data_IF_804318782633
#
_entry.id   IF_804318782633
#
_cell.length_a   1.000
_cell.length_b   1.000
_cell.length_c   1.000
_cell.angle_alpha   90.00
_cell.angle_beta   90.00
_cell.angle_gamma   90.00
#
_symmetry.space_group_name_H-M   'P 1'
#
loop_
_entity.id
_entity.type
_entity.pdbx_description
1 polymer ?
#
# COMPACT_ATOMS: atom_id res chain seq x y z
N UNK A 1 24.14 -23.21 -36.08
CA UNK A 1 24.37 -21.84 -35.62
C UNK A 1 24.12 -22.48 -33.90
N UNK A 2 24.82 -21.80 -33.01
CA UNK A 2 24.69 -22.38 -31.83
C UNK A 2 22.93 -22.05 -31.51
N UNK A 3 22.44 -22.88 -31.34
CA UNK A 3 20.86 -22.82 -30.58
C UNK A 3 21.11 -21.96 -28.89
N UNK A 4 20.50 -21.05 -28.50
CA UNK A 4 20.36 -20.62 -27.07
C UNK A 4 19.71 -21.98 -26.26
N UNK A 5 20.83 -22.42 -24.89
CA UNK A 5 20.58 -23.57 -23.95
C UNK A 5 18.93 -23.48 -24.01
N UNK A 6 18.30 -22.56 -23.92
CA UNK A 6 16.73 -22.54 -23.47
C UNK A 6 15.79 -23.19 -24.20
N UNK A 7 16.36 -23.21 -25.65
CA UNK A 7 15.68 -23.95 -26.64
C UNK A 7 15.82 -25.30 -26.61
N UNK A 8 16.51 -26.06 -25.84
CA UNK A 8 16.70 -27.21 -25.85
C UNK A 8 15.94 -27.96 -24.21
N UNK A 9 14.72 -28.77 -24.45
CA UNK A 9 13.64 -28.89 -23.32
C UNK A 9 14.40 -29.68 -22.64
N UNK A 10 15.32 -30.47 -22.80
CA UNK A 10 16.08 -31.22 -21.57
C UNK A 10 17.02 -30.45 -20.84
N UNK A 11 17.96 -29.29 -21.59
CA UNK A 11 18.31 -28.59 -20.44
C UNK A 11 17.45 -27.85 -19.39
N UNK A 12 16.46 -27.15 -19.99
CA UNK A 12 15.30 -26.47 -19.13
C UNK A 12 14.73 -27.17 -18.07
N UNK A 13 14.27 -28.09 -18.03
CA UNK A 13 14.21 -29.59 -17.89
C UNK A 13 15.31 -29.24 -16.29
N UNK A 14 16.95 -29.85 -16.60
CA UNK A 14 17.54 -30.35 -16.13
C UNK A 14 17.74 -29.00 -14.91
N UNK A 15 18.00 -27.53 -15.23
CA UNK A 15 18.12 -26.37 -14.83
C UNK A 15 16.79 -26.56 -13.62
N UNK A 16 15.54 -26.64 -14.21
CA UNK A 16 14.30 -26.19 -13.31
C UNK A 16 14.70 -27.42 -11.88
N UNK A 17 14.96 -28.75 -12.71
CA UNK A 17 15.04 -29.58 -11.58
C UNK A 17 15.89 -28.85 -10.02
N UNK A 18 17.43 -28.89 -11.03
CA UNK A 18 18.44 -28.48 -9.61
C UNK A 18 17.91 -26.90 -8.96
N UNK A 19 17.09 -26.54 -9.36
CA UNK A 19 16.40 -25.19 -9.24
C UNK A 19 15.89 -25.15 -7.73
N UNK A 20 15.12 -26.13 -7.92
CA UNK A 20 13.97 -26.71 -7.84
C UNK A 20 14.35 -27.52 -5.87
N UNK A 21 15.32 -28.41 -6.66
CA UNK A 21 16.18 -29.03 -5.82
C UNK A 21 17.19 -28.16 -4.28
N UNK A 22 17.77 -26.85 -4.85
CA UNK A 22 18.24 -25.86 -4.22
C UNK A 22 17.25 -25.17 -3.54
N UNK A 23 16.90 -25.07 -3.65
CA UNK A 23 15.09 -24.50 -3.06
C UNK A 23 14.86 -25.35 -2.05
N UNK A 24 14.37 -26.39 -2.12
CA UNK A 24 14.09 -27.55 -1.20
C UNK A 24 15.41 -27.76 -0.17
N UNK A 25 16.08 -28.01 -0.47
CA UNK A 25 17.82 -28.36 0.12
C UNK A 25 17.56 -26.82 1.09
N UNK A 26 17.74 -25.62 0.73
CA UNK A 26 18.50 -24.37 1.54
C UNK A 26 17.33 -24.37 2.19
N UNK A 27 15.64 -24.63 2.35
CA UNK A 27 14.60 -25.11 3.48
C UNK A 27 15.19 -25.90 4.45
N UNK A 28 15.01 -26.86 4.38
CA UNK A 28 15.68 -28.06 5.15
C UNK A 28 17.60 -28.37 5.38
N UNK A 29 18.13 -27.88 4.87
CA UNK A 29 19.16 -28.17 5.66
C UNK A 29 19.94 -26.78 6.29
N UNK A 30 19.27 -25.83 6.32
CA UNK A 30 19.62 -24.06 6.96
C UNK A 30 18.64 -23.84 7.73
N UNK A 31 19.29 -23.78 8.52
CA UNK A 31 18.27 -23.03 9.78
C UNK A 31 18.38 -21.09 9.50
N UNK A 32 19.42 -20.62 9.14
CA UNK A 32 19.59 -19.13 8.99
C UNK A 32 18.35 -18.75 7.96
N UNK A 33 17.96 -18.00 8.21
CA UNK A 33 16.70 -17.39 7.14
C UNK A 33 17.65 -16.14 6.10
N UNK A 34 18.74 -15.81 6.89
CA UNK A 34 19.87 -14.77 5.78
C UNK A 34 19.64 -15.30 4.89
N UNK A 35 20.49 -16.56 5.53
CA UNK A 35 21.60 -17.36 4.35
C UNK A 35 20.30 -17.99 3.10
N UNK A 36 19.28 -18.45 3.77
CA UNK A 36 18.01 -18.52 2.65
C UNK A 36 17.74 -17.93 2.11
N UNK A 37 17.74 -16.33 2.30
CA UNK A 37 16.94 -15.55 1.42
C UNK A 37 18.24 -15.38 0.56
N UNK A 38 19.38 -14.67 0.86
CA UNK A 38 20.90 -15.06 -0.05
C UNK A 38 20.45 -16.05 -1.12
N UNK A 39 20.98 -17.19 -0.39
CA UNK A 39 20.44 -18.23 -1.72
C UNK A 39 19.61 -18.23 -2.90
N UNK A 40 18.40 -17.96 -2.49
CA UNK A 40 17.10 -17.69 -3.42
C UNK A 40 17.35 -16.55 -3.94
N UNK A 41 18.14 -14.96 -3.35
CA UNK A 41 18.29 -14.24 -4.32
C UNK A 41 18.87 -14.11 -5.29
N UNK A 42 20.54 -15.27 -5.21
CA UNK A 42 21.58 -14.99 -5.89
C UNK A 42 21.34 -15.86 -6.94
N UNK A 43 20.83 -17.20 -6.46
CA UNK A 43 20.35 -18.76 -7.76
C UNK A 43 19.29 -17.83 -8.68
N UNK A 44 18.40 -16.91 -8.32
CA UNK A 44 17.07 -16.40 -8.72
C UNK A 44 17.80 -15.02 -10.16
N UNK A 45 19.15 -14.40 -9.77
CA UNK A 45 19.49 -13.72 -10.11
C UNK A 45 20.66 -14.19 -11.31
N UNK A 46 21.21 -15.12 -10.83
CA UNK A 46 22.21 -15.84 -11.99
C UNK A 46 21.18 -16.59 -12.55
N UNK A 47 20.27 -17.53 -12.72
CA UNK A 47 19.09 -18.06 -13.99
C UNK A 47 18.95 -16.81 -14.38
N UNK A 48 18.16 -15.62 -14.17
CA UNK A 48 18.19 -15.14 -15.10
C UNK A 48 18.93 -13.97 -15.84
N UNK A 49 20.04 -13.99 -15.60
CA UNK A 49 21.12 -13.26 -15.87
C UNK A 49 21.54 -14.36 -17.60
N UNK A 50 21.76 -15.62 -16.73
CA UNK A 50 22.75 -16.49 -18.01
C UNK A 50 21.51 -17.06 -18.75
N UNK A 51 20.27 -16.92 -18.61
CA UNK A 51 19.02 -17.48 -19.23
C UNK A 51 18.98 -17.61 -21.03
N UNK A 52 19.71 -16.54 -21.45
CA UNK A 52 20.21 -16.31 -22.60
C UNK A 52 21.41 -16.53 -23.05
N UNK A 53 22.17 -17.61 -22.79
CA UNK A 53 23.64 -17.88 -22.85
C UNK A 53 24.15 -18.89 -23.74
N UNK A 54 24.70 -18.32 -24.52
CA UNK A 54 24.92 -19.45 -26.09
C UNK A 54 26.06 -20.48 -25.72
N UNK A 55 26.89 -19.62 -24.80
CA UNK A 55 28.32 -20.74 -24.20
C UNK A 55 28.40 -21.66 -23.69
N UNK A 56 28.44 -23.22 -24.47
CA UNK A 56 28.26 -24.17 -23.46
C UNK A 56 29.27 -24.38 -22.11
N UNK A 57 30.20 -23.31 -21.84
CA UNK A 57 31.21 -23.69 -21.35
C UNK A 57 30.76 -22.78 -19.78
N UNK A 58 30.24 -21.38 -20.24
CA UNK A 58 29.35 -20.22 -19.25
C UNK A 58 28.32 -21.31 -18.15
N UNK A 59 27.67 -22.00 -19.22
CA UNK A 59 26.13 -22.87 -18.63
C UNK A 59 26.83 -24.03 -17.82
N UNK A 60 28.17 -24.68 -18.81
CA UNK A 60 28.54 -25.81 -17.53
C UNK A 60 29.27 -25.39 -16.39
N UNK A 61 29.83 -24.38 -16.52
CA UNK A 61 29.95 -23.55 -14.95
C UNK A 61 29.38 -23.37 -14.36
N UNK A 62 28.27 -23.06 -14.59
CA UNK A 62 27.09 -22.27 -13.29
C UNK A 62 26.57 -23.48 -13.00
N UNK A 63 26.14 -25.00 -14.16
CA UNK A 63 25.23 -25.62 -13.15
C UNK A 63 26.57 -26.83 -12.29
N UNK A 64 27.49 -26.89 -13.06
CA UNK A 64 28.52 -27.18 -11.49
C UNK A 64 28.89 -26.80 -10.00
N UNK A 65 28.46 -25.62 -10.38
CA UNK A 65 28.61 -24.30 -9.28
C UNK A 65 27.19 -24.50 -8.31
N UNK A 66 25.97 -24.91 -9.08
CA UNK A 66 24.43 -24.93 -8.59
C UNK A 66 24.90 -26.17 -8.16
N UNK A 67 25.52 -27.32 -8.32
CA UNK A 67 25.76 -28.76 -7.97
C UNK A 67 26.52 -28.65 -6.90
N UNK A 68 27.28 -28.00 -6.65
CA UNK A 68 28.53 -27.99 -5.89
C UNK A 68 27.71 -27.05 -4.60
N UNK A 69 27.05 -26.09 -4.58
CA UNK A 69 25.79 -25.66 -3.67
C UNK A 69 24.97 -26.70 -2.75
N UNK A 70 24.58 -27.42 -3.80
CA UNK A 70 23.32 -28.27 -3.78
C UNK A 70 24.29 -29.46 -2.15
N UNK A 71 25.62 -29.89 -3.07
CA UNK A 71 26.30 -30.82 -1.69
C UNK A 71 26.87 -29.56 -0.50
N UNK A 72 27.54 -28.75 -0.77
CA UNK A 72 27.28 -28.09 0.45
C UNK A 72 26.11 -27.57 1.21
N UNK A 73 25.26 -27.46 1.13
CA UNK A 73 23.87 -28.24 1.68
C UNK A 73 24.02 -28.64 2.45
N UNK A 74 23.50 -30.27 2.11
CA UNK A 74 23.23 -31.64 2.27
C UNK A 74 25.29 -31.64 3.75
N UNK A 75 25.90 -31.41 3.26
CA UNK A 75 26.74 -31.25 4.17
C UNK A 75 27.02 -30.53 5.61
N UNK A 76 25.85 -29.41 5.22
CA UNK A 76 25.57 -28.45 6.13
C UNK A 76 26.98 -27.49 6.44
N UNK A 77 28.01 -27.06 5.44
CA UNK A 77 28.77 -26.05 5.84
C UNK A 77 29.11 -25.17 5.38
N UNK A 78 28.33 -23.98 6.17
CA UNK A 78 27.95 -22.65 5.45
C UNK A 78 28.64 -21.87 5.60
N UNK A 79 30.09 -21.87 5.80
CA UNK A 79 30.91 -20.81 5.84
C UNK A 79 31.61 -21.52 4.25
N UNK A 80 31.64 -22.38 3.69
CA UNK A 80 32.04 -23.17 2.56
C UNK A 80 30.51 -22.35 1.44
N UNK A 81 29.12 -22.58 1.83
CA UNK A 81 28.11 -22.57 0.77
C UNK A 81 27.87 -20.58 0.87
N UNK A 82 28.62 -19.62 1.89
CA UNK A 82 28.88 -18.54 2.07
C UNK A 82 29.92 -18.20 0.96
N UNK A 83 30.78 -18.68 0.89
CA UNK A 83 32.00 -18.28 0.37
C UNK A 83 31.80 -18.50 -1.47
N UNK A 84 31.05 -19.60 -1.89
CA UNK A 84 30.64 -20.01 -3.10
C UNK A 84 30.02 -18.99 -3.74
N UNK A 85 28.43 -18.80 -2.27
CA UNK A 85 27.99 -17.67 -2.85
C UNK A 85 28.78 -16.52 -3.18
N UNK A 86 29.17 -15.87 -2.46
CA UNK A 86 30.04 -14.38 -2.62
C UNK A 86 31.03 -14.63 -3.85
N UNK A 87 31.54 -15.75 -4.22
CA UNK A 87 32.47 -15.76 -5.47
C UNK A 87 31.69 -15.22 -7.02
N UNK A 88 30.27 -16.13 -6.58
CA UNK A 88 29.39 -16.04 -8.01
C UNK A 88 28.85 -14.89 -7.70
N UNK A 89 28.65 -13.93 -6.32
CA UNK A 89 28.10 -12.82 -6.99
C UNK A 89 29.83 -11.56 -6.78
N UNK A 90 30.60 -11.91 -6.41
CA UNK A 90 31.90 -10.93 -7.00
C UNK A 90 32.33 -11.43 -8.50
N UNK A 91 31.80 -12.44 -9.08
CA UNK A 91 31.88 -12.21 -10.44
C UNK A 91 31.62 -10.85 -11.41
N UNK A 92 30.48 -10.29 -10.39
CA UNK A 92 30.48 -8.82 -11.19
C UNK A 92 31.35 -7.89 -10.80
N UNK A 93 32.25 -7.90 -9.66
CA UNK A 93 33.28 -6.81 -9.59
C UNK A 93 34.91 -7.12 -10.57
N UNK A 94 34.57 -7.94 -11.03
CA UNK A 94 36.39 -7.64 -11.67
C UNK A 94 36.43 -7.19 -13.26
N UNK A 95 35.41 -6.52 -14.14
CA UNK A 95 35.25 -5.68 -14.92
C UNK A 95 34.77 -4.53 -14.85
N UNK A 96 35.08 -4.14 -13.89
CA UNK A 96 34.44 -2.23 -13.47
C UNK A 96 35.26 -1.77 -12.20
N UNK A 97 36.25 -1.97 -12.40
CA UNK A 97 37.38 -1.27 -11.40
C UNK A 97 36.99 0.26 -11.61
N UNK A 98 36.96 1.06 -10.58
CA UNK A 98 36.43 2.67 -10.44
C UNK A 98 34.74 2.73 -10.69
N UNK A 99 34.15 3.47 -9.23
CA UNK A 99 33.34 3.70 -9.05
C UNK A 99 32.11 3.24 -8.16
N UNK A 100 32.08 2.41 -7.14
CA UNK A 100 31.39 2.38 -6.41
C UNK A 100 30.90 3.28 -5.70
N UNK A 101 29.94 4.12 -6.60
CA UNK A 101 29.11 5.53 -6.22
C UNK A 101 27.74 4.91 -4.99
N UNK A 102 28.46 5.08 -3.82
CA UNK A 102 27.40 5.28 -2.35
C UNK A 102 26.42 5.74 -3.16
N UNK A 103 25.32 5.39 -2.60
CA UNK A 103 23.59 5.91 -2.07
C UNK A 103 23.69 7.24 -1.82
N UNK A 104 24.52 8.05 -1.15
CA UNK A 104 25.13 9.52 -0.94
C UNK A 104 25.74 10.09 -2.34
N UNK A 105 26.68 9.71 -3.15
CA UNK A 105 27.23 9.95 -4.17
C UNK A 105 26.85 10.21 -5.59
N UNK A 106 25.42 9.23 -5.51
CA UNK A 106 24.20 9.35 -7.03
C UNK A 106 23.81 10.67 -6.18
N UNK A 107 22.78 10.81 -4.83
CA UNK A 107 22.32 12.52 -4.79
C UNK A 107 23.08 13.45 -5.26
N UNK A 108 24.17 13.12 -4.28
CA UNK A 108 25.42 14.33 -4.41
C UNK A 108 25.25 14.89 -6.06
N UNK A 109 25.33 13.82 -6.62
CA UNK A 109 25.55 14.15 -8.29
C UNK A 109 24.27 14.44 -8.86
N UNK A 110 22.96 14.06 -8.32
CA UNK A 110 21.51 14.45 -8.56
C UNK A 110 21.82 16.13 -8.42
N UNK A 111 22.36 16.31 -6.89
CA UNK A 111 22.37 18.03 -6.72
C UNK A 111 22.82 18.61 -7.17
N UNK A 112 24.26 18.13 -8.04
CA UNK A 112 25.51 18.56 -8.57
C UNK A 112 24.22 18.92 -10.24
N UNK A 113 24.32 18.27 -10.67
CA UNK A 113 23.66 18.27 -12.12
C UNK A 113 22.23 19.31 -11.58
N UNK A 114 21.62 19.20 -10.59
CA UNK A 114 20.36 20.79 -10.58
C UNK A 114 21.21 21.10 -10.15
N UNK A 115 21.74 21.58 -9.65
CA UNK A 115 23.01 22.96 -9.65
C UNK A 115 23.37 23.71 -10.93
N UNK A 116 24.22 22.47 -11.83
CA UNK A 116 24.62 22.77 -13.06
C UNK A 116 23.12 23.33 -13.89
N UNK A 117 21.73 22.82 -13.84
CA UNK A 117 20.88 23.40 -14.43
C UNK A 117 20.49 24.39 -14.48
N UNK A 118 20.29 24.86 -12.92
CA UNK A 118 20.05 26.04 -12.01
C UNK A 118 21.22 26.70 -12.34
N UNK A 119 22.51 26.89 -12.93
CA UNK A 119 23.46 27.64 -13.43
C UNK A 119 23.05 28.28 -14.66
N UNK A 120 22.60 27.26 -15.79
CA UNK A 120 22.95 26.74 -16.99
C UNK A 120 21.66 27.45 -17.68
N UNK A 121 20.56 27.31 -16.76
CA UNK A 121 18.99 27.68 -17.53
C UNK A 121 18.23 28.96 -16.63
N UNK A 122 19.06 29.36 -15.54
CA UNK A 122 18.16 30.04 -14.59
C UNK A 122 17.21 29.66 -13.82
N UNK A 123 17.21 29.31 -12.30
CA UNK A 123 15.99 28.98 -11.63
C UNK A 123 14.78 30.22 -12.17
N UNK A 124 14.07 29.68 -12.96
CA UNK A 124 12.60 30.12 -13.37
C UNK A 124 12.01 29.99 -11.54
N UNK A 125 11.61 30.82 -11.41
CA UNK A 125 10.75 31.11 -9.89
C UNK A 125 9.68 30.37 -9.81
N UNK A 126 9.26 28.98 -9.35
CA UNK A 126 7.82 28.36 -9.33
C UNK A 126 7.14 28.93 -9.46
N UNK A 127 6.83 30.30 -8.95
CA UNK A 127 5.60 31.22 -9.00
C UNK A 127 5.58 32.04 -10.46
N UNK A 128 6.73 32.20 -11.22
CA UNK A 128 6.28 33.03 -12.60
C UNK A 128 6.42 31.30 -13.70
N UNK A 129 6.13 30.28 -13.07
CA UNK A 129 6.40 29.25 -13.99
C UNK A 129 5.27 28.69 -13.45
N UNK A 130 4.16 28.92 -12.38
CA UNK A 130 2.59 28.60 -12.35
C UNK A 130 2.06 29.46 -12.95
N UNK A 131 2.52 31.13 -12.63
CA UNK A 131 1.54 32.18 -13.19
C UNK A 131 1.22 31.90 -14.97
N UNK A 132 2.74 31.51 -15.46
CA UNK A 132 2.20 31.55 -17.35
C UNK A 132 2.09 30.02 -17.71
N UNK A 133 1.65 29.02 -16.85
CA UNK A 133 1.07 28.46 -16.81
C UNK A 133 -0.82 28.55 -16.86
N UNK A 134 -0.94 29.32 -15.94
CA UNK A 134 -2.11 29.96 -15.19
C UNK A 134 -2.65 30.92 -16.60
N UNK A 135 -2.11 31.94 -17.17
CA UNK A 135 -1.91 33.05 -18.27
C UNK A 135 -1.96 31.66 -20.03
N UNK A 136 -1.40 30.66 -20.08
CA UNK A 136 -1.34 29.85 -21.27
C UNK A 136 -3.02 29.45 -21.05
N UNK A 137 -3.25 28.87 -20.51
CA UNK A 137 -4.61 28.40 -19.93
C UNK A 137 -5.92 29.58 -19.89
N UNK A 138 -5.46 30.43 -19.40
CA UNK A 138 -6.42 31.42 -19.74
C UNK A 138 -6.78 31.94 -21.17
N UNK A 139 -5.87 32.44 -22.02
CA UNK A 139 -5.82 32.61 -23.26
C UNK A 139 -6.11 31.18 -23.69
N UNK A 140 -5.94 30.37 -23.92
CA UNK A 140 -6.40 28.76 -24.53
C UNK A 140 -7.65 29.01 -24.47
N UNK A 141 -8.49 29.42 -23.45
CA UNK A 141 -10.33 29.39 -22.93
C UNK A 141 -10.42 30.14 -23.82
N UNK A 142 -9.58 31.91 -23.40
CA UNK A 142 -10.76 33.00 -24.24
C UNK A 142 -10.46 32.91 -26.13
N UNK A 143 -9.27 32.06 -26.21
CA UNK A 143 -9.25 31.98 -28.17
C UNK A 143 -10.19 31.17 -27.65
N UNK A 144 -10.13 29.85 -27.56
CA UNK A 144 -11.52 28.56 -27.86
C UNK A 144 -12.64 28.98 -28.07
N UNK A 145 -12.89 30.36 -27.47
CA UNK A 145 -14.45 31.51 -26.70
C UNK A 145 -14.46 32.28 -28.14
N UNK A 146 -13.57 33.01 -28.96
CA UNK A 146 -12.90 33.60 -30.01
C UNK A 146 -12.94 35.12 -29.09
N UNK A 147 -12.69 35.52 -28.11
CA UNK A 147 -12.83 36.48 -27.31
C UNK A 147 -10.98 37.36 -27.62
N UNK A 148 -10.14 36.16 -27.95
CA UNK A 148 -9.45 36.90 -28.05
C UNK A 148 -8.23 36.39 -29.24
N UNK A 149 -7.06 37.48 -30.31
CA UNK A 149 -6.92 37.23 -31.21
C UNK A 149 -5.87 36.11 -31.30
N UNK A 150 -5.70 35.16 -32.01
CA UNK A 150 -4.67 33.91 -32.03
C UNK A 150 -3.32 34.54 -31.60
N UNK A 151 -2.66 35.35 -31.92
CA UNK A 151 -1.09 36.63 -31.92
C UNK A 151 -1.81 37.75 -30.91
N UNK A 152 -0.93 37.64 -29.65
CA UNK A 152 -0.22 38.49 -28.81
C UNK A 152 0.51 38.73 -28.46
N UNK A 153 1.04 40.07 -28.59
CA UNK A 153 2.00 40.74 -27.90
C UNK A 153 2.56 40.12 -26.92
N UNK A 154 3.68 39.64 -26.04
CA UNK A 154 4.19 39.11 -24.70
C UNK A 154 4.12 40.61 -23.51
N UNK A 155 4.16 42.42 -24.60
CA UNK A 155 3.66 42.84 -23.12
C UNK A 155 2.16 42.65 -23.13
N UNK A 156 1.62 42.65 -23.64
CA UNK A 156 -0.18 42.74 -23.66
C UNK A 156 -0.51 41.41 -22.70
N UNK A 157 0.26 40.37 -22.77
CA UNK A 157 0.10 38.83 -22.14
C UNK A 157 0.43 39.20 -21.08
N UNK A 158 1.50 40.09 -20.57
CA UNK A 158 2.17 40.29 -19.07
C UNK A 158 1.38 41.69 -19.05
N UNK A 159 1.42 42.37 -18.86
CA UNK A 159 0.83 43.49 -18.61
C UNK A 159 -0.83 43.48 -18.26
N UNK A 160 -1.39 42.95 -19.09
CA UNK A 160 -3.11 42.92 -19.47
C UNK A 160 -3.53 41.35 -18.85
N UNK A 161 -3.30 40.43 -19.81
CA UNK A 161 -4.09 39.39 -19.85
C UNK A 161 -3.19 38.57 -18.35
N UNK A 162 -2.02 38.53 -18.20
CA UNK A 162 -1.66 38.20 -16.74
C UNK A 162 -2.80 38.49 -15.56
N UNK A 163 -2.97 39.38 -15.21
CA UNK A 163 -4.18 40.41 -13.92
C UNK A 163 -5.18 39.37 -14.22
N UNK A 164 -5.49 39.38 -15.24
CA UNK A 164 -7.26 38.82 -15.52
C UNK A 164 -7.27 37.47 -15.52
N UNK A 165 -6.24 36.61 -15.67
CA UNK A 165 -5.96 35.39 -15.82
C UNK A 165 -6.07 35.24 -14.23
N UNK A 166 -5.15 35.59 -13.28
CA UNK A 166 -5.33 35.48 -12.22
C UNK A 166 -6.18 35.62 -11.09
N UNK A 167 -7.20 36.99 -11.94
CA UNK A 167 -8.41 37.21 -11.33
C UNK A 167 -9.45 35.94 -11.69
N UNK A 168 -9.26 35.55 -12.62
CA UNK A 168 -10.20 34.37 -13.23
C UNK A 168 -10.22 33.10 -11.86
N UNK A 169 -9.31 32.74 -12.36
CA UNK A 169 -8.58 31.56 -10.96
C UNK A 169 -9.32 31.91 -9.36
N UNK A 170 -8.60 33.18 -9.14
CA UNK A 170 -9.22 34.10 -8.01
C UNK A 170 -10.73 33.74 -7.49
N UNK A 171 -11.31 34.08 -8.68
CA UNK A 171 -12.90 34.21 -8.71
C UNK A 171 -13.43 32.41 -8.40
N UNK A 172 -12.87 31.58 -9.14
CA UNK A 172 -13.37 30.70 -9.44
C UNK A 172 -13.24 29.74 -7.95
N UNK A 173 -11.33 30.58 -7.18
CA UNK A 173 -11.98 29.89 -5.77
C UNK A 173 -12.62 30.31 -4.88
N UNK A 174 -13.18 31.76 -5.02
CA UNK A 174 -14.07 33.14 -4.29
C UNK A 174 -15.61 32.11 -4.10
N UNK A 175 -15.69 31.93 -5.52
CA UNK A 175 -16.82 31.09 -5.79
C UNK A 175 -16.80 29.67 -4.85
N UNK A 176 -15.70 28.78 -5.07
CA UNK A 176 -15.52 27.51 -4.16
C UNK A 176 -15.50 27.72 -2.89
N UNK A 177 -14.85 28.95 -1.95
CA UNK A 177 -15.52 29.22 -0.86
C UNK A 177 -16.61 29.93 -0.03
N UNK A 178 -17.38 30.53 -0.94
CA UNK A 178 -18.74 30.70 -0.82
C UNK A 178 -19.90 29.63 -1.01
N UNK A 179 -19.80 28.71 -2.18
CA UNK A 179 -20.19 27.44 -1.66
C UNK A 179 -20.28 26.92 -0.79
N UNK A 180 -19.04 26.66 -0.13
CA UNK A 180 -18.78 26.18 1.19
C UNK A 180 -19.24 26.66 1.93
N UNK A 181 -19.76 27.89 2.32
CA UNK A 181 -20.14 28.46 3.03
C UNK A 181 -21.30 28.31 2.93
N UNK A 182 -22.14 29.00 2.14
CA UNK A 182 -24.04 28.27 1.79
C UNK A 182 -24.44 27.10 2.03
N UNK A 183 -23.18 26.03 1.94
CA UNK A 183 -23.37 24.66 2.72
C UNK A 183 -23.52 24.31 4.13
N UNK A 184 -22.89 25.43 4.95
CA UNK A 184 -22.68 25.36 6.22
C UNK A 184 -21.76 24.69 6.78
N UNK A 185 -21.96 24.39 7.69
CA UNK A 185 -20.81 23.94 9.03
C UNK A 185 -20.72 22.47 8.34
N UNK A 186 -19.18 21.86 8.32
CA UNK A 186 -18.96 20.44 7.55
C UNK A 186 -19.19 19.43 8.38
N UNK A 187 -20.27 18.61 8.18
CA UNK A 187 -20.99 17.57 8.74
C UNK A 187 -19.64 16.07 9.36
N UNK A 188 -20.53 16.49 10.35
CA UNK A 188 -19.46 15.44 11.58
C UNK A 188 -20.25 14.04 11.19
N UNK A 189 -19.56 12.85 10.96
CA UNK A 189 -20.79 11.44 11.12
C UNK A 189 -19.44 10.56 11.70
N UNK A 190 -20.02 9.11 12.04
CA UNK A 190 -19.87 8.32 12.27
C UNK A 190 -19.59 7.43 10.79
N UNK A 191 -18.19 6.35 10.44
CA UNK A 191 -18.05 5.70 9.61
C UNK A 191 -17.31 4.83 10.19
N UNK A 192 -17.22 3.72 9.84
CA UNK A 192 -16.70 2.21 9.72
C UNK A 192 -15.70 1.70 9.16
N UNK A 193 -14.79 0.86 9.15
CA UNK A 193 -14.38 -0.26 8.56
C UNK A 193 -14.26 -1.58 9.71
N UNK A 194 -14.58 -2.55 8.53
CA UNK A 194 -15.01 -3.88 8.87
C UNK A 194 -13.94 -5.13 8.45
N UNK A 195 -13.15 -4.55 9.48
CA UNK A 195 -12.34 -6.11 9.33
C UNK A 195 -12.95 -7.26 9.96
N UNK A 196 -13.17 -8.11 9.35
CA UNK A 196 -13.66 -9.78 9.37
C UNK A 196 -14.62 -9.40 10.00
N UNK A 197 -16.18 -9.64 10.28
CA UNK A 197 -16.86 -9.50 10.80
C UNK A 197 -17.59 -8.40 12.05
N UNK A 198 -16.51 -7.82 12.44
CA UNK A 198 -16.88 -6.71 13.11
C UNK A 198 -16.95 -5.51 12.67
N UNK A 199 -17.67 -4.23 13.23
CA UNK A 199 -17.19 -2.89 12.76
C UNK A 199 -16.94 -1.95 13.61
N UNK A 200 -15.43 -1.53 12.97
CA UNK A 200 -14.81 -0.24 13.89
C UNK A 200 -14.97 1.21 13.87
N UNK A 201 -16.22 1.41 14.55
CA UNK A 201 -16.59 2.88 14.04
C UNK A 201 -15.67 4.04 14.47
N UNK A 202 -15.60 5.01 13.94
CA UNK A 202 -14.41 6.36 14.38
C UNK A 202 -15.57 7.60 13.57
N UNK A 203 -15.21 8.77 14.34
CA UNK A 203 -15.48 10.03 14.04
C UNK A 203 -14.78 10.28 12.77
N UNK A 204 -15.51 10.79 11.56
CA UNK A 204 -14.80 11.76 10.27
C UNK A 204 -15.55 12.71 10.77
N UNK A 205 -14.48 13.92 10.27
CA UNK A 205 -14.92 15.22 10.61
C UNK A 205 -14.08 16.33 9.59
N UNK A 206 -14.22 17.48 9.77
CA UNK A 206 -13.24 18.12 8.90
C UNK A 206 -11.39 18.06 9.45
N UNK A 207 -11.81 18.13 11.35
CA UNK A 207 -9.95 18.22 11.44
C UNK A 207 -10.16 16.27 11.43
N UNK A 208 -10.45 15.51 12.06
CA UNK A 208 -10.34 14.20 11.99
C UNK A 208 -10.43 13.18 10.53
N UNK A 209 -9.45 13.68 9.42
CA UNK A 209 -9.52 13.21 7.90
C UNK A 209 -7.71 12.75 7.68
N UNK A 210 -7.82 12.33 7.05
CA UNK A 210 -6.43 11.58 6.49
C UNK A 210 -5.19 11.79 7.24
N UNK A 211 -4.03 12.31 6.91
CA UNK A 211 -2.88 13.01 7.50
C UNK A 211 -3.23 13.59 9.14
N UNK A 212 -4.43 13.94 9.21
CA UNK A 212 -5.06 14.85 10.50
C UNK A 212 -5.67 13.73 11.38
N UNK A 213 -5.87 12.32 10.95
CA UNK A 213 -6.46 11.63 11.95
C UNK A 213 -5.54 11.16 13.06
N UNK A 214 -5.91 10.74 14.25
CA UNK A 214 -5.40 10.59 15.23
C UNK A 214 -4.68 9.31 14.76
N UNK A 215 -3.45 9.25 15.37
CA UNK A 215 -1.96 8.34 15.52
C UNK A 215 -2.54 7.16 16.12
N UNK A 216 -3.36 7.03 17.16
CA UNK A 216 -3.72 5.98 18.06
C UNK A 216 -4.80 5.27 17.53
N UNK A 217 -5.64 5.83 16.64
CA UNK A 217 -7.28 5.88 15.70
C UNK A 217 -6.32 4.84 14.80
N UNK A 218 -5.44 5.29 14.29
CA UNK A 218 -4.77 4.61 12.89
C UNK A 218 -4.24 3.43 13.47
N UNK A 219 -3.14 3.41 14.88
CA UNK A 219 -3.03 2.49 14.84
C UNK A 219 -3.85 1.21 15.39
N UNK A 220 -4.93 1.70 15.96
CA UNK A 220 -6.02 0.41 16.58
C UNK A 220 -6.36 0.08 15.42
N UNK A 221 -6.95 0.56 13.87
CA UNK A 221 -7.56 -0.04 13.23
C UNK A 221 -6.39 -0.87 12.34
N UNK A 222 -5.32 -0.32 12.39
CA UNK A 222 -3.80 -1.23 11.83
C UNK A 222 -3.77 -2.47 12.77
N UNK A 223 -3.76 -1.72 14.00
CA UNK A 223 -4.04 -3.73 14.53
C UNK A 223 -4.84 -4.69 14.48
N UNK A 224 -6.03 -3.83 14.58
CA UNK A 224 -7.47 -4.70 14.46
C UNK A 224 -7.38 -5.66 13.11
N UNK A 225 -7.25 -5.30 12.38
CA UNK A 225 -6.81 -5.46 10.84
C UNK A 225 -5.98 -6.58 10.55
N UNK A 226 -4.56 -6.19 11.05
CA UNK A 226 -3.71 -7.39 11.46
C UNK A 226 -4.53 -8.44 11.41
N UNK A 227 -4.89 -8.81 12.95
CA UNK A 227 -5.02 -9.61 14.15
C UNK A 227 -6.56 -10.05 13.26
N UNK A 228 -7.66 -9.58 12.70
CA UNK A 228 -8.65 -9.79 12.14
C UNK A 228 -8.08 -11.13 10.74
N UNK A 229 -7.14 -10.42 9.88
CA UNK A 229 -6.53 -11.34 8.98
C UNK A 229 -5.95 -12.13 9.40
N UNK A 230 -4.91 -12.83 10.62
CA UNK A 230 -4.56 -13.74 11.06
C UNK A 230 -5.47 -14.47 11.63
N UNK A 231 -6.30 -14.61 12.54
CA UNK A 231 -7.94 -15.05 12.75
C UNK A 231 -8.26 -15.71 11.23
N UNK A 232 -8.35 -14.87 10.42
CA UNK A 232 -8.82 -15.86 8.64
C UNK A 232 -8.38 -16.87 8.39
N UNK A 233 -7.04 -16.49 8.46
CA UNK A 233 -5.99 -17.23 8.17
C UNK A 233 -5.88 -18.75 8.75
N UNK A 234 -6.05 -18.26 10.36
CA UNK A 234 -6.47 -19.40 11.22
C UNK A 234 -7.69 -20.47 11.00
N UNK A 235 -8.79 -19.88 10.76
CA UNK A 235 -9.82 -20.10 10.45
C UNK A 235 -9.77 -20.93 8.45
N UNK A 236 -9.23 -20.53 8.04
CA UNK A 236 -8.84 -21.60 6.69
C UNK A 236 -8.03 -22.21 6.87
N UNK A 237 -7.03 -22.13 7.96
CA UNK A 237 -5.77 -23.26 8.21
C UNK A 237 -7.04 -24.84 8.73
N UNK A 238 -7.58 -24.32 10.22
CA UNK A 238 -8.98 -25.29 10.85
C UNK A 238 -9.38 -25.79 9.29
N UNK A 239 -9.98 -25.07 8.55
CA UNK A 239 -11.03 -25.82 7.54
C UNK A 239 -10.61 -27.08 6.66
N UNK A 240 -8.93 -26.57 5.95
CA UNK A 240 -7.98 -27.55 5.43
C UNK A 240 -7.59 -28.24 6.34
N UNK A 241 -7.07 -28.14 7.71
CA UNK A 241 -6.41 -29.11 8.41
C UNK A 241 -8.44 -30.15 9.21
N UNK A 242 -9.33 -29.64 9.08
CA UNK A 242 -10.73 -30.64 9.36
C UNK A 242 -10.72 -31.51 8.01
N UNK A 243 -10.12 -30.97 6.79
CA UNK A 243 -10.37 -32.05 5.60
C UNK A 243 -9.16 -33.18 5.63
N UNK A 244 -8.32 -32.65 6.03
CA UNK A 244 -6.74 -33.63 6.40
C UNK A 244 -7.26 -34.60 7.46
N UNK A 245 -7.68 -34.19 8.58
CA UNK A 245 -7.99 -34.98 10.09
C UNK A 245 -9.60 -35.96 9.33
N UNK A 246 -10.38 -35.49 8.61
CA UNK A 246 -10.96 -36.26 7.89
C UNK A 246 -10.63 -37.55 6.85
N UNK A 247 -9.87 -37.36 6.37
CA UNK A 247 -8.93 -38.18 5.49
C UNK A 247 -8.48 -39.68 6.16
N UNK A 248 -7.57 -38.74 7.18
CA UNK A 248 -6.97 -39.98 7.94
C UNK A 248 -7.91 -40.73 8.87
N UNK A 249 -9.03 -40.26 9.55
CA UNK A 249 -9.64 -40.72 10.36
C UNK A 249 -10.48 -41.68 9.08
N UNK A 250 -10.92 -41.82 7.95
CA UNK A 250 -11.52 -42.49 7.16
C UNK A 250 -10.25 -43.93 6.70
N UNK A 251 -9.28 -43.21 6.88
CA UNK A 251 -8.10 -44.41 6.45
C UNK A 251 -8.00 -45.35 7.45
N UNK A 252 -8.11 -44.52 8.90
CA UNK A 252 -8.22 -45.52 10.29
C UNK A 252 -9.37 -46.43 10.23
N UNK A 253 -10.84 -45.91 10.09
CA UNK A 253 -11.76 -46.47 9.97
C UNK A 253 -11.98 -47.72 8.61
N UNK A 254 -11.09 -47.74 7.24
CA UNK A 254 -11.37 -48.36 6.68
C UNK A 254 -10.35 -49.85 7.02
N UNK A 255 -9.42 -49.42 7.96
CA UNK A 255 -8.09 -50.48 8.24
C UNK A 255 -8.85 -51.09 9.12
N UNK A 256 -9.52 -50.43 10.28
CA UNK A 256 -10.03 -51.19 11.64
C UNK A 256 -11.09 -52.16 11.00
N UNK A 257 -12.55 -51.47 10.44
CA UNK A 257 -13.95 -51.53 10.58
C UNK A 257 -13.74 -52.20 8.74
N UNK A 258 -13.12 -51.89 7.64
CA UNK A 258 -13.24 -52.17 6.10
C UNK A 258 -14.59 -51.27 6.08
N UNK A 259 -15.10 -50.03 6.62
CA UNK A 259 -16.30 -48.57 6.39
C UNK A 259 -15.69 -47.32 6.63
N UNK A 260 -16.03 -46.90 5.09
CA UNK A 260 -16.22 -45.28 5.36
C UNK A 260 -16.68 -44.98 5.97
N UNK A 261 -17.24 -44.02 7.47
CA UNK A 261 -18.17 -43.34 7.42
C UNK A 261 -18.79 -42.30 6.62
N UNK A 262 -20.03 -42.13 6.30
CA UNK A 262 -20.54 -40.80 5.29
C UNK A 262 -20.58 -40.03 6.36
N UNK A 263 -19.95 -38.73 6.10
CA UNK A 263 -20.28 -37.72 6.90
C UNK A 263 -19.95 -35.92 6.47
N UNK A 264 -20.63 -35.30 6.54
CA UNK A 264 -20.90 -33.96 5.84
C UNK A 264 -20.08 -32.91 7.04
N UNK A 265 -18.38 -32.90 6.49
CA UNK A 265 -17.51 -32.15 7.38
C UNK A 265 -17.95 -30.35 7.19
N UNK A 266 -18.48 -29.94 5.96
CA UNK A 266 -18.84 -28.86 5.70
C UNK A 266 -20.24 -28.15 6.91
N UNK A 267 -20.84 -29.19 7.13
CA UNK A 267 -22.60 -29.34 7.70
C UNK A 267 -21.22 -29.01 8.89
N UNK A 268 -20.61 -30.20 9.78
CA UNK A 268 -20.34 -30.21 10.95
C UNK A 268 -19.27 -28.56 10.95
N UNK A 269 -18.32 -28.06 10.69
CA UNK A 269 -17.42 -27.25 10.54
C UNK A 269 -18.23 -26.05 10.59
N UNK A 270 -19.51 -25.88 10.02
CA UNK A 270 -20.55 -24.92 10.06
C UNK A 270 -20.96 -24.59 11.31
N UNK A 271 -21.97 -25.78 11.60
CA UNK A 271 -22.15 -26.01 13.06
C UNK A 271 -21.54 -25.36 15.10
N UNK A 272 -20.32 -25.55 14.18
CA UNK A 272 -19.10 -24.68 15.35
C UNK A 272 -19.20 -23.69 15.42
N UNK A 273 -19.76 -22.70 14.15
CA UNK A 273 -20.00 -21.15 14.56
C UNK A 273 -21.00 -21.27 15.84
N UNK A 274 -20.97 -19.74 16.24
CA UNK A 274 -21.65 -18.97 17.47
C UNK A 274 -23.18 -19.04 16.53
N UNK A 275 -24.03 -19.64 17.66
CA UNK A 275 -25.65 -19.53 17.01
C UNK A 275 -26.19 -20.67 16.40
N UNK A 276 -25.18 -21.24 15.76
CA UNK A 276 -26.04 -22.92 15.19
C UNK A 276 -26.43 -24.14 15.57
N UNK A 277 -27.41 -24.79 15.26
CA UNK A 277 -27.09 -25.68 16.17
C UNK A 277 -26.46 -26.79 16.23
N UNK A 278 -25.93 -27.86 16.93
CA UNK A 278 -24.65 -28.64 16.70
C UNK A 278 -25.07 -29.79 16.29
N UNK A 279 -24.43 -30.24 15.40
CA UNK A 279 -23.99 -31.35 15.00
C UNK A 279 -23.18 -32.14 15.70
N UNK A 280 -23.34 -33.23 16.06
CA UNK A 280 -22.84 -34.39 16.84
C UNK A 280 -21.85 -35.06 15.75
N UNK A 281 -20.50 -35.20 16.45
CA UNK A 281 -19.74 -36.07 15.49
C UNK A 281 -19.51 -37.38 15.52
N UNK A 282 -19.52 -38.70 14.74
CA UNK A 282 -19.50 -39.79 14.83
C UNK A 282 -17.84 -40.00 16.00
N UNK A 283 -18.52 -40.54 16.99
CA UNK A 283 -17.69 -40.77 18.07
C UNK A 283 -16.07 -41.75 17.17
N UNK A 284 -16.11 -42.39 16.09
CA UNK A 284 -15.00 -42.56 15.23
C UNK A 284 -13.94 -41.49 14.88
N UNK A 285 -14.96 -40.62 14.33
CA UNK A 285 -14.27 -39.34 14.23
C UNK A 285 -14.12 -38.42 14.76
N UNK A 286 -14.63 -38.04 16.17
CA UNK A 286 -14.62 -37.31 17.44
C UNK A 286 -13.24 -37.02 17.90
N UNK A 287 -12.04 -37.83 17.64
CA UNK A 287 -10.90 -37.60 18.10
C UNK A 287 -10.30 -36.97 17.47
N UNK A 288 -10.43 -36.63 16.01
CA UNK A 288 -9.68 -35.98 14.92
C UNK A 288 -10.32 -34.98 14.46
N UNK A 289 -11.61 -34.70 14.75
CA UNK A 289 -12.25 -33.46 14.57
C UNK A 289 -13.09 -32.15 15.54
N UNK A 290 -12.65 -32.88 17.01
CA UNK A 290 -13.50 -32.05 17.98
C UNK A 290 -12.15 -31.21 18.06
N UNK A 291 -10.75 -31.52 18.54
CA UNK A 291 -9.91 -30.34 18.29
C UNK A 291 -10.04 -28.99 17.07
N UNK A 292 -10.09 -29.08 16.27
CA UNK A 292 -10.38 -28.66 14.92
C UNK A 292 -11.54 -27.38 15.36
N UNK A 293 -12.87 -28.55 15.79
CA UNK A 293 -14.28 -27.40 16.02
C UNK A 293 -13.88 -26.78 17.76
N UNK A 294 -13.42 -27.43 18.32
CA UNK A 294 -13.34 -26.37 19.42
C UNK A 294 -12.29 -25.38 19.61
N UNK A 295 -11.11 -25.45 18.30
CA UNK A 295 -10.62 -24.40 17.52
C UNK A 295 -11.03 -23.04 17.05
N UNK A 296 -12.41 -23.69 16.17
CA UNK A 296 -13.54 -22.92 15.23
C UNK A 296 -14.00 -22.06 15.95
N UNK A 297 -14.55 -22.85 16.93
CA UNK A 297 -15.41 -22.38 18.45
C UNK A 297 -14.79 -20.97 18.72
N UNK A 298 -13.59 -21.21 19.35
CA UNK A 298 -12.88 -19.99 20.35
C UNK A 298 -12.68 -18.76 19.55
N UNK A 299 -12.08 -19.62 18.21
CA UNK A 299 -12.13 -18.30 17.15
C UNK A 299 -13.29 -17.25 16.80
N UNK A 300 -14.29 -18.06 16.30
CA UNK A 300 -15.80 -17.41 16.47
C UNK A 300 -16.05 -16.31 17.83
N UNK A 301 -15.86 -16.95 18.86
CA UNK A 301 -15.75 -16.27 20.13
C UNK A 301 -14.95 -15.07 20.44
N UNK A 302 -14.10 -15.60 19.77
CA UNK A 302 -13.33 -13.66 20.18
C UNK A 302 -13.68 -12.90 19.25
N UNK A 303 -14.04 -13.11 17.92
CA UNK A 303 -14.89 -12.57 16.49
C UNK A 303 -16.04 -11.69 17.49
N UNK A 304 -16.95 -12.67 18.34
CA UNK A 304 -18.35 -12.54 18.97
C UNK A 304 -17.69 -11.35 19.81
N UNK A 305 -16.93 -11.44 20.57
CA UNK A 305 -16.51 -10.47 22.10
C UNK A 305 -15.71 -9.24 21.23
N UNK A 306 -15.29 -9.10 20.38
CA UNK A 306 -14.86 -7.89 19.35
C UNK A 306 -15.66 -7.10 18.90
N UNK A 307 -16.81 -7.92 18.25
CA UNK A 307 -17.26 -6.82 17.50
C UNK A 307 -18.65 -6.33 18.79
N UNK A 308 -18.94 -7.30 20.16
CA UNK A 308 -19.80 -6.73 21.48
C UNK A 308 -18.24 -5.43 21.68
N UNK A 309 -17.03 -5.39 21.76
CA UNK A 309 -16.56 -4.42 22.15
C UNK A 309 -16.70 -3.11 21.42
N UNK A 310 -16.34 -3.18 20.08
CA UNK A 310 -16.65 -2.13 19.20
C UNK A 310 -18.16 -1.26 19.17
N UNK A 311 -19.08 -2.46 19.61
CA UNK A 311 -20.44 -1.89 19.57
C UNK A 311 -20.09 -0.87 20.47
N UNK A 312 -20.29 -1.58 21.93
CA UNK A 312 -19.88 -0.79 22.93
C UNK A 312 -18.80 0.59 23.06
N UNK A 313 -18.11 0.34 22.16
CA UNK A 313 -16.78 1.45 22.22
C UNK A 313 -17.90 2.83 21.45
N UNK A 314 -18.67 2.33 20.05
CA UNK A 314 -19.51 3.41 19.44
C UNK A 314 -20.40 3.66 20.82
N UNK A 315 -21.29 3.20 21.00
CA UNK A 315 -22.35 3.48 22.44
C UNK A 315 -21.75 4.41 23.11
N UNK A 316 -20.61 4.24 24.14
CA UNK A 316 -20.13 4.88 25.36
C UNK A 316 -19.20 6.00 24.92
N UNK A 317 -18.51 5.33 23.92
CA UNK A 317 -17.54 6.59 23.63
C UNK A 317 -17.60 7.77 22.60
N UNK A 318 -18.11 7.13 21.33
CA UNK A 318 -18.60 8.00 20.07
C UNK A 318 -19.81 8.81 20.41
N UNK A 319 -20.80 8.47 20.70
CA UNK A 319 -22.01 8.83 21.00
C UNK A 319 -22.81 9.79 22.01
N UNK A 320 -22.23 9.12 23.21
CA UNK A 320 -23.53 9.45 24.39
C UNK A 320 -22.32 10.97 24.68
N UNK A 321 -22.59 11.97 24.10
CA UNK A 321 -21.66 12.82 24.64
C UNK A 321 -20.07 13.17 24.29
N UNK A 322 -19.87 12.16 23.71
CA UNK A 322 -18.80 11.75 23.46
C UNK A 322 -17.60 12.93 21.95
N UNK A 323 -16.86 11.35 21.31
CA UNK A 323 -16.05 12.40 20.48
C UNK A 323 -16.71 12.59 19.43
N UNK A 324 -17.88 12.41 19.07
CA UNK A 324 -18.59 12.73 17.59
C UNK A 324 -19.31 14.41 18.23
N UNK A 325 -19.92 14.39 19.57
CA UNK A 325 -20.10 15.98 19.55
C UNK A 325 -19.00 17.03 19.81
N UNK A 326 -17.77 16.55 20.31
CA UNK A 326 -16.46 17.16 20.33
C UNK A 326 -16.03 17.51 19.21
N UNK A 327 -16.27 16.98 18.27
CA UNK A 327 -15.62 17.45 16.59
C UNK A 327 -16.61 18.16 15.79
N UNK A 328 -18.03 17.94 16.30
CA UNK A 328 -19.14 18.66 15.72
C UNK A 328 -19.16 20.17 16.06
N UNK A 329 -18.87 20.53 17.71
CA UNK A 329 -18.88 21.42 18.07
C UNK A 329 -17.81 22.44 17.57
N UNK A 330 -16.56 21.56 17.30
CA UNK A 330 -15.54 22.09 17.09
C UNK A 330 -15.22 22.59 15.51
N UNK A 331 -16.34 21.42 15.03
CA UNK A 331 -16.48 22.08 13.26
C UNK A 331 -17.44 23.33 12.88
N UNK A 332 -18.28 23.56 14.18
CA UNK A 332 -19.60 25.05 14.41
C UNK A 332 -18.46 26.12 14.60
N UNK A 333 -17.83 26.11 15.68
CA UNK A 333 -16.77 27.05 15.73
C UNK A 333 -15.99 27.70 14.58
N UNK A 334 -15.50 26.76 13.60
CA UNK A 334 -14.41 26.80 12.76
C UNK A 334 -15.16 27.15 12.12
N UNK A 335 -16.29 26.63 11.10
CA UNK A 335 -17.30 27.34 10.18
C UNK A 335 -17.20 29.03 10.43
N UNK A 336 -17.75 29.00 11.91
CA UNK A 336 -18.07 30.73 12.57
C UNK A 336 -17.48 31.70 12.58
N UNK A 337 -15.83 30.78 12.67
CA UNK A 337 -14.79 31.96 12.42
C UNK A 337 -14.44 32.16 11.06
N UNK A 338 -14.76 31.17 10.05
CA UNK A 338 -15.02 31.65 8.65
C UNK A 338 -15.79 31.93 8.06
N UNK A 339 -16.97 32.17 8.48
CA UNK A 339 -18.13 33.13 8.25
C UNK A 339 -17.60 34.48 8.33
N UNK A 340 -17.64 34.73 9.31
CA UNK A 340 -16.54 36.33 10.18
C UNK A 340 -15.78 36.82 9.18
N UNK A 341 -14.84 35.51 8.69
CA UNK A 341 -13.89 35.99 8.18
C UNK A 341 -14.24 36.59 6.43
N UNK A 342 -15.08 35.53 6.48
CA UNK A 342 -15.61 36.01 4.89
C UNK A 342 -16.35 37.43 4.91
N UNK A 343 -17.02 37.29 5.72
CA UNK A 343 -17.86 38.88 5.98
C UNK A 343 -16.91 39.99 6.23
N UNK A 344 -15.92 40.22 6.89
CA UNK A 344 -14.97 41.23 7.07
C UNK A 344 -14.75 41.18 5.70
N UNK A 345 -14.06 40.09 4.93
CA UNK A 345 -13.83 40.68 3.24
C UNK A 345 -14.58 40.41 2.41
N UNK A 346 -15.70 40.46 2.62
CA UNK A 346 -17.24 40.98 2.02
C UNK A 346 -17.02 42.37 1.83
N UNK A 347 -17.01 43.02 3.45
CA UNK A 347 -17.21 44.42 3.41
C UNK A 347 -15.80 45.30 3.74
N UNK A 348 -15.01 44.71 3.63
CA UNK A 348 -14.11 45.70 3.66
C UNK A 348 -13.07 45.67 2.43
N UNK A 349 -12.94 44.64 1.85
CA UNK A 349 -11.39 44.56 0.61
C UNK A 349 -12.46 44.28 -0.44
N UNK A 350 -13.59 43.37 -0.38
CA UNK A 350 -14.29 43.12 -1.94
C UNK A 350 -14.58 44.11 -2.67
N UNK A 351 -15.42 45.04 -2.22
CA UNK A 351 -15.82 46.02 -3.00
C UNK A 351 -14.77 46.93 -3.92
N UNK A 352 -13.61 46.82 -3.40
CA UNK A 352 -12.40 47.98 -3.82
C UNK A 352 -11.24 46.83 -4.47
N UNK A 353 -11.74 45.60 -4.73
CA UNK A 353 -10.56 44.55 -5.57
C UNK A 353 -10.77 45.27 -7.08
N UNK A 354 -9.16 45.57 -7.77
CA UNK A 354 -8.86 45.55 -8.62
C UNK A 354 -7.99 44.71 -9.39
N UNK A 355 -7.95 44.31 -10.50
CA UNK A 355 -7.23 42.91 -10.79
C UNK A 355 -5.64 43.43 -11.12
N UNK A 356 -5.67 44.80 -11.39
CA UNK A 356 -4.42 45.02 -12.35
C UNK A 356 -3.66 46.09 -11.06
N UNK A 357 -3.80 45.95 -9.80
CA UNK A 357 -3.16 46.90 -8.71
C UNK A 357 -2.85 45.79 -7.92
N UNK A 358 -1.48 45.48 -7.54
CA UNK A 358 -0.90 44.47 -6.35
C UNK A 358 -1.67 44.90 -5.22
N UNK A 359 -2.04 43.97 -4.51
CA UNK A 359 -2.29 44.08 -3.03
C UNK A 359 -3.98 44.67 -2.94
N UNK A 360 -4.37 44.97 -4.07
CA UNK A 360 -5.97 45.38 -4.17
C UNK A 360 -6.52 44.23 -5.29
N UNK A 361 -5.87 43.43 -5.87
CA UNK A 361 -6.26 41.90 -6.71
C UNK A 361 -6.60 40.90 -5.77
N UNK A 362 -7.61 40.37 -6.26
CA UNK A 362 -8.48 39.03 -5.92
C UNK A 362 -7.30 38.07 -5.16
N UNK A 363 -6.40 37.85 -5.47
CA UNK A 363 -5.59 37.41 -4.76
C UNK A 363 -5.27 37.48 -3.61
N UNK A 364 -4.57 38.47 -3.61
CA UNK A 364 -3.76 38.95 -2.91
C UNK A 364 -5.14 39.43 -1.14
N UNK A 365 -6.17 40.17 -2.05
CA UNK A 365 -7.76 39.66 -0.80
C UNK A 365 -7.74 38.63 0.02
N UNK A 366 -7.76 37.16 -1.02
CA UNK A 366 -7.64 35.90 -0.37
C UNK A 366 -6.80 35.43 0.50
N UNK A 367 -5.67 36.02 0.13
CA UNK A 367 -4.31 35.40 1.30
C UNK A 367 -4.69 36.15 2.52
N UNK A 368 -4.67 37.57 2.33
CA UNK A 368 -4.69 38.54 3.49
C UNK A 368 -6.07 37.63 4.63
N UNK A 369 -7.28 36.96 4.14
CA UNK A 369 -7.90 36.58 5.38
C UNK A 369 -7.96 35.13 5.34
N UNK A 370 -6.89 34.62 4.81
CA UNK A 370 -6.45 33.12 4.45
C UNK A 370 -7.18 31.98 4.37
N UNK A 371 -7.68 32.55 3.46
CA UNK A 371 -8.61 31.47 2.18
C UNK A 371 -7.49 30.78 1.04
#
# INVERSE_FOLDING_TARGET
MVQNFIHLPEHRQCVLHLYRHTLRNSKQCCHSQHLINRIKKITRQTIVKHRYDKSSWSVHFYLQKLYELNHLLIQRDVKTVWNLLTDVSKSKSKSKSKKSSTRSSRILKALQDIHQLKQDKGLQDPQIVREKLILNNYIKREQARNHLPRFIPEEYKTKLLLPLALHTVAMARLNSIHGKLVEGPPKVFLTHTTPMGHRIWFVRSAFNKKKRQSKTLGILIRREKNEGHKRWDYLRQCKSNAYWAQQEANWEQLIENKIVPQFDLNRYLDSQSIGKKKIECPPQLAHWLEPIGYSIQKLNQINADKAAYFRNYKNRVLLNGGQALYFENKSITMYQRRVKRFQQMVQNDLPYVVPFFPGRDLLSTLTKYRF
#
